data_IF_352583884817
#
_entry.id   IF_352583884817
#
_cell.length_a   1.000
_cell.length_b   1.000
_cell.length_c   1.000
_cell.angle_alpha   90.00
_cell.angle_beta   90.00
_cell.angle_gamma   90.00
#
_symmetry.space_group_name_H-M   'P 1'
#
loop_
_entity.id
_entity.type
_entity.pdbx_description
1 polymer ?
#
# COMPACT_ATOMS: atom_id res chain seq x y z
N UNK A 1 28.04 -6.98 25.52
CA UNK A 1 26.92 -6.49 26.26
C UNK A 1 26.87 -7.30 27.67
N UNK A 2 26.33 -6.75 28.65
CA UNK A 2 26.25 -7.80 29.73
C UNK A 2 24.82 -7.62 29.75
N UNK A 3 24.03 -9.14 29.62
CA UNK A 3 23.12 -9.05 29.70
C UNK A 3 22.61 -9.23 30.95
N UNK A 4 22.59 -7.97 32.01
CA UNK A 4 21.63 -7.72 33.30
C UNK A 4 21.13 -9.39 34.01
N UNK A 5 21.56 -9.70 34.85
CA UNK A 5 20.56 -11.18 35.06
C UNK A 5 19.41 -11.04 35.19
N UNK A 6 19.09 -9.84 35.93
CA UNK A 6 17.54 -9.99 36.08
C UNK A 6 16.67 -9.27 34.56
N UNK A 7 17.14 -8.59 33.67
CA UNK A 7 16.80 -8.94 32.43
C UNK A 7 16.21 -10.12 31.53
N UNK A 8 17.16 -11.08 32.30
CA UNK A 8 17.37 -12.21 31.45
C UNK A 8 16.22 -13.29 32.16
N UNK A 9 16.65 -12.82 33.52
CA UNK A 9 15.32 -13.74 34.48
C UNK A 9 13.76 -12.88 34.14
N UNK A 10 13.83 -12.03 34.46
CA UNK A 10 12.34 -11.94 33.56
C UNK A 10 12.26 -11.71 32.47
N UNK A 11 12.46 -11.99 31.40
CA UNK A 11 12.37 -12.48 29.95
C UNK A 11 11.99 -14.14 30.20
N UNK A 12 12.50 -14.98 30.52
CA UNK A 12 12.24 -16.27 30.92
C UNK A 12 11.37 -16.43 31.91
N UNK A 13 10.80 -15.67 33.01
CA UNK A 13 9.95 -15.75 33.69
C UNK A 13 8.63 -15.62 33.33
N UNK A 14 8.60 -14.67 31.96
CA UNK A 14 7.31 -13.54 31.40
C UNK A 14 7.40 -14.83 30.24
N UNK A 15 8.34 -15.58 29.61
CA UNK A 15 8.22 -16.93 28.58
C UNK A 15 7.39 -18.07 29.39
N UNK A 16 7.99 -18.44 30.86
CA UNK A 16 6.75 -19.53 31.64
C UNK A 16 5.22 -19.22 31.42
N UNK A 17 5.53 -17.70 32.12
CA UNK A 17 3.91 -17.39 32.97
C UNK A 17 2.65 -16.89 31.30
N UNK A 18 3.56 -16.42 30.25
CA UNK A 18 2.74 -16.41 29.33
C UNK A 18 3.47 -16.74 27.71
N UNK A 19 3.12 -18.21 27.65
CA UNK A 19 4.14 -19.00 26.46
C UNK A 19 3.83 -18.08 25.08
N UNK A 20 2.40 -17.79 25.23
CA UNK A 20 1.87 -17.16 23.96
C UNK A 20 2.19 -16.18 23.65
N UNK A 21 2.15 -14.92 24.98
CA UNK A 21 2.46 -13.49 24.34
C UNK A 21 3.32 -13.25 23.10
N UNK A 22 4.18 -13.70 22.72
CA UNK A 22 5.21 -13.34 21.78
C UNK A 22 4.03 -13.65 20.30
N UNK A 23 3.35 -14.70 20.30
CA UNK A 23 2.53 -15.12 19.31
C UNK A 23 1.13 -14.22 18.99
N UNK A 24 0.48 -13.97 20.31
CA UNK A 24 -0.14 -12.71 20.61
C UNK A 24 -0.05 -11.45 20.12
N UNK A 25 1.25 -10.88 20.54
CA UNK A 25 1.90 -9.80 20.01
C UNK A 25 1.98 -9.80 18.33
N UNK A 26 1.82 -10.64 17.83
CA UNK A 26 2.43 -11.00 15.99
C UNK A 26 0.97 -11.03 15.57
N UNK A 27 -0.35 -11.44 15.96
CA UNK A 27 -1.54 -11.50 15.95
C UNK A 27 -2.14 -10.17 15.98
N UNK A 28 -1.23 -9.66 16.98
CA UNK A 28 -2.26 -8.36 17.20
C UNK A 28 -1.73 -7.27 16.04
N UNK A 29 -0.01 -7.26 15.93
CA UNK A 29 0.56 -6.58 14.88
C UNK A 29 -0.20 -7.18 13.47
N UNK A 30 -0.03 -8.64 12.94
CA UNK A 30 -0.94 -9.08 12.11
C UNK A 30 -2.37 -7.96 11.14
N UNK A 31 -3.13 -8.54 12.34
CA UNK A 31 -4.27 -7.94 12.34
C UNK A 31 -4.63 -6.27 12.16
N UNK A 32 -3.43 -5.40 12.84
CA UNK A 32 -3.80 -4.32 12.21
C UNK A 32 -2.68 -3.76 11.36
N UNK A 33 -2.01 -4.47 10.62
CA UNK A 33 -0.86 -4.24 9.86
C UNK A 33 -1.84 -4.10 8.74
N UNK A 34 -1.61 -2.74 7.83
CA UNK A 34 -2.45 -1.96 6.50
C UNK A 34 -1.00 -1.79 5.82
N UNK A 35 -1.17 -1.44 4.36
CA UNK A 35 0.01 -1.07 3.50
C UNK A 35 -0.15 0.43 3.75
N UNK A 36 0.88 0.94 4.08
CA UNK A 36 1.45 2.41 3.80
C UNK A 36 0.71 3.15 2.29
N UNK A 37 0.40 4.62 2.41
CA UNK A 37 0.83 5.49 1.46
C UNK A 37 2.08 5.03 0.65
N UNK A 38 2.84 5.31 -0.77
CA UNK A 38 4.00 4.89 -1.10
C UNK A 38 4.63 3.52 -0.95
N UNK A 39 4.20 2.57 0.04
CA UNK A 39 5.01 1.26 0.09
C UNK A 39 4.40 0.88 -1.49
N UNK A 40 5.32 -0.16 -2.20
CA UNK A 40 5.53 -1.15 -2.59
C UNK A 40 4.50 -2.19 -2.43
N UNK A 41 3.40 -3.07 -3.16
CA UNK A 41 2.96 -3.94 -3.01
C UNK A 41 3.79 -5.26 -2.70
N UNK A 42 5.27 -5.44 -3.24
CA UNK A 42 6.32 -6.43 -2.75
C UNK A 42 6.83 -6.62 -1.49
N UNK A 43 6.95 -4.79 -0.85
CA UNK A 43 7.87 -4.49 0.39
C UNK A 43 6.43 -5.01 1.20
N UNK A 44 5.17 -4.89 0.91
CA UNK A 44 4.01 -4.83 1.95
C UNK A 44 3.76 -6.44 2.12
N UNK A 45 3.91 -7.32 1.00
CA UNK A 45 3.85 -8.81 1.03
C UNK A 45 4.82 -9.27 1.63
N UNK A 46 6.00 -8.83 1.50
CA UNK A 46 7.26 -9.75 2.26
C UNK A 46 6.95 -9.15 3.79
N UNK A 47 6.40 -8.14 3.94
CA UNK A 47 6.57 -7.79 5.64
C UNK A 47 5.27 -8.31 6.25
N UNK A 48 4.44 -8.57 5.57
CA UNK A 48 3.27 -9.14 6.23
C UNK A 48 3.62 -10.75 6.01
N UNK A 49 3.73 -11.24 4.96
CA UNK A 49 4.68 -12.86 5.27
C UNK A 49 5.26 -13.15 6.11
N UNK A 50 6.59 -12.22 6.44
CA UNK A 50 7.44 -12.34 8.13
C UNK A 50 6.69 -12.36 9.38
N UNK A 51 5.54 -11.28 9.30
CA UNK A 51 4.48 -11.85 10.60
C UNK A 51 4.06 -12.98 10.36
N UNK A 52 2.80 -13.47 9.38
CA UNK A 52 2.64 -14.97 9.45
C UNK A 52 3.47 -15.74 9.34
N UNK A 53 4.22 -15.84 9.58
CA UNK A 53 5.58 -16.95 10.13
C UNK A 53 5.58 -16.86 11.46
N UNK A 54 5.30 -16.35 12.48
CA UNK A 54 5.43 -16.16 13.79
C UNK A 54 3.80 -16.21 14.35
N UNK A 55 2.76 -16.57 13.81
CA UNK A 55 1.56 -16.51 14.29
C UNK A 55 1.03 -18.29 14.57
N UNK A 56 0.35 -18.43 15.25
CA UNK A 56 -0.23 -19.75 15.50
C UNK A 56 -0.70 -20.79 15.04
N UNK A 57 -1.24 -20.33 14.21
CA UNK A 57 -2.10 -20.62 13.18
C UNK A 57 -1.71 -20.52 11.92
N UNK A 58 -1.39 -21.65 10.88
CA UNK A 58 -1.04 -21.07 9.48
C UNK A 58 -2.11 -21.36 8.17
N UNK A 59 -1.92 -19.75 7.66
CA UNK A 59 -3.13 -19.74 7.03
C UNK A 59 -2.82 -20.59 5.34
N UNK A 60 -3.96 -20.95 4.85
CA UNK A 60 -4.21 -21.74 3.56
C UNK A 60 -3.43 -20.53 2.27
N UNK A 61 -2.99 -21.09 1.05
CA UNK A 61 -2.89 -19.71 0.58
C UNK A 61 -4.14 -18.69 0.00
N UNK A 62 -5.29 -19.63 0.43
CA UNK A 62 -6.42 -18.81 -0.11
C UNK A 62 -6.83 -17.69 0.84
N UNK A 63 -6.76 -17.77 2.12
CA UNK A 63 -6.23 -17.03 3.21
C UNK A 63 -5.69 -15.83 3.35
N UNK A 64 -4.54 -16.67 3.18
CA UNK A 64 -3.10 -15.36 2.80
C UNK A 64 -3.74 -13.75 1.58
N UNK A 65 -3.85 -15.14 0.32
CA UNK A 65 -4.36 -13.82 -0.83
C UNK A 65 -5.23 -12.88 -0.05
N UNK A 66 -6.69 -13.69 0.44
CA UNK A 66 -7.57 -12.59 0.80
C UNK A 66 -7.53 -11.87 1.85
N UNK A 67 -6.12 -12.21 3.09
CA UNK A 67 -6.19 -11.07 4.09
C UNK A 67 -4.97 -10.00 3.37
N UNK A 68 -3.98 -10.17 2.70
CA UNK A 68 -3.30 -8.91 1.57
C UNK A 68 -4.06 -8.50 0.99
N UNK A 69 -5.05 -8.91 -0.12
CA UNK A 69 -6.49 -8.01 -0.22
C UNK A 69 -7.36 -7.07 0.12
N UNK A 70 -7.54 -7.13 1.70
CA UNK A 70 -8.65 -6.82 2.60
C UNK A 70 -6.76 -5.64 3.68
N UNK A 71 -6.26 -5.92 3.42
CA UNK A 71 -4.95 -4.99 3.96
C UNK A 71 -3.94 -4.10 3.02
N UNK A 72 -4.39 -3.97 1.66
CA UNK A 72 -3.64 -3.16 1.05
C UNK A 72 -4.64 -1.49 0.74
N UNK A 73 -4.18 -0.96 0.40
CA UNK A 73 -4.55 0.40 -0.15
C UNK A 73 -6.15 0.48 -0.65
N UNK A 74 -6.83 1.23 -0.24
CA UNK A 74 -8.51 0.96 -0.98
C UNK A 74 -8.59 1.55 -2.21
N UNK A 75 -7.47 2.49 -2.43
CA UNK A 75 -7.47 2.87 -3.92
C UNK A 75 -7.27 2.14 -4.57
N UNK A 76 -5.67 0.90 -4.56
CA UNK A 76 -5.70 -0.05 -5.04
C UNK A 76 -6.67 -1.53 -4.67
N UNK A 77 -7.36 -1.76 -4.15
CA UNK A 77 -8.89 -2.50 -3.93
C UNK A 77 -9.56 -2.09 -5.19
N UNK A 78 -10.09 -0.90 -5.14
CA UNK A 78 -11.03 -0.40 -5.64
C UNK A 78 -10.77 -0.83 -7.46
N UNK A 79 -9.22 0.05 -7.67
CA UNK A 79 -8.90 -0.35 -9.21
C UNK A 79 -8.68 -1.76 -9.55
N UNK A 80 -8.58 -2.45 -8.94
CA UNK A 80 -8.25 -3.97 -8.68
C UNK A 80 -9.86 -4.94 -9.13
N UNK A 81 -10.76 -4.67 -9.07
CA UNK A 81 -12.17 -4.79 -9.25
C UNK A 81 -12.66 -4.66 -10.14
N UNK A 82 -11.96 -3.48 -10.90
CA UNK A 82 -12.11 -2.91 -12.49
C UNK A 82 -12.09 -4.07 -13.46
N UNK A 83 -11.22 -4.81 -13.14
CA UNK A 83 -10.38 -5.88 -13.80
C UNK A 83 -11.00 -6.65 -14.18
N UNK A 84 -12.16 -7.13 -13.20
CA UNK A 84 -13.32 -8.40 -13.21
C UNK A 84 -12.62 -9.67 -12.62
N UNK A 85 -11.39 -9.67 -11.97
CA UNK A 85 -10.63 -10.55 -11.86
C UNK A 85 -10.69 -11.52 -10.41
N UNK A 86 -11.27 -12.31 -10.16
CA UNK A 86 -11.78 -12.84 -8.93
C UNK A 86 -10.16 -13.27 -8.01
N UNK A 87 -9.68 -13.24 -7.36
CA UNK A 87 -8.83 -13.20 -6.41
C UNK A 87 -8.24 -14.98 -5.90
N UNK A 88 -9.34 -15.43 -5.71
CA UNK A 88 -9.58 -16.99 -6.18
C UNK A 88 -9.35 -18.06 -7.19
N UNK A 89 -8.92 -17.04 -8.82
CA UNK A 89 -8.85 -17.76 -9.35
C UNK A 89 -7.61 -17.67 -10.28
N UNK A 90 -6.57 -16.73 -9.22
CA UNK A 90 -5.13 -16.44 -9.03
C UNK A 90 -3.88 -17.34 -8.52
N UNK A 91 -2.78 -18.18 -8.62
CA UNK A 91 -1.97 -17.94 -8.17
C UNK A 91 -1.42 -16.91 -7.28
N UNK A 92 -0.89 -17.59 -6.37
CA UNK A 92 -0.58 -16.02 -4.83
C UNK A 92 0.34 -15.32 -5.82
N UNK A 93 1.73 -15.62 -6.72
CA UNK A 93 2.71 -14.81 -7.70
C UNK A 93 1.99 -14.27 -8.92
N UNK A 94 1.29 -15.02 -9.39
CA UNK A 94 0.13 -13.94 -10.48
C UNK A 94 -0.95 -12.96 -10.04
N UNK A 95 -1.39 -13.15 -8.32
CA UNK A 95 -1.83 -12.23 -7.59
C UNK A 95 -0.91 -10.55 -7.43
N UNK A 96 0.31 -11.30 -6.91
CA UNK A 96 1.20 -10.41 -6.51
C UNK A 96 1.58 -9.07 -7.57
N UNK A 97 1.87 -10.01 -8.86
CA UNK A 97 1.98 -8.92 -10.38
C UNK A 97 1.24 -8.22 -10.88
N UNK A 98 -0.31 -8.89 -10.69
CA UNK A 98 -1.52 -8.13 -11.03
C UNK A 98 -1.45 -6.87 -10.43
N UNK A 99 -0.97 -6.76 -8.70
CA UNK A 99 -1.46 -5.47 -8.16
C UNK A 99 -0.48 -4.94 -8.19
N UNK A 100 0.56 -5.19 -8.51
CA UNK A 100 2.16 -4.51 -8.81
C UNK A 100 1.47 -3.72 -10.44
N UNK A 101 0.85 -4.54 -10.89
CA UNK A 101 0.36 -3.32 -12.84
C UNK A 101 -0.09 -2.25 -12.31
N UNK A 102 -1.64 -3.03 -11.42
CA UNK A 102 -2.64 -2.06 -11.24
C UNK A 102 -1.90 -0.77 -10.50
N UNK A 103 -1.15 -0.75 -9.38
CA UNK A 103 -0.91 0.34 -9.11
C UNK A 103 -0.23 0.83 -9.44
N UNK A 104 0.73 0.26 -10.78
CA UNK A 104 1.43 1.56 -11.79
C UNK A 104 0.32 2.39 -12.87
N UNK A 105 -0.90 1.46 -13.21
CA UNK A 105 -1.44 2.50 -13.47
C UNK A 105 -2.46 3.20 -13.04
N UNK A 106 -2.67 2.88 -11.75
CA UNK A 106 -3.23 4.00 -11.07
C UNK A 106 -2.46 5.36 -10.83
N UNK A 107 -0.77 5.11 -10.55
CA UNK A 107 0.04 5.98 -10.46
C UNK A 107 0.15 6.74 -12.09
N UNK A 108 0.51 5.82 -13.42
CA UNK A 108 0.41 6.66 -14.27
C UNK A 108 -0.93 7.77 -14.34
N UNK A 109 -1.90 7.08 -14.28
CA UNK A 109 -3.36 8.01 -14.55
C UNK A 109 -3.57 9.14 -13.35
N UNK A 110 -2.67 9.05 -11.99
CA UNK A 110 -2.67 10.24 -11.30
C UNK A 110 -1.53 11.61 -12.11
N UNK A 111 -0.29 10.69 -12.43
CA UNK A 111 0.70 11.74 -13.28
C UNK A 111 -0.35 12.84 -14.79
N UNK A 112 -0.62 11.93 -14.81
CA UNK A 112 -1.48 12.24 -16.56
C UNK A 112 -2.34 13.47 -16.34
N UNK A 113 -3.36 13.04 -15.19
CA UNK A 113 -4.43 14.31 -14.44
C UNK A 113 -3.61 15.29 -14.10
N UNK A 114 -2.41 15.24 -13.48
CA UNK A 114 -1.99 16.55 -13.03
C UNK A 114 -1.61 17.08 -13.85
N UNK A 115 -0.98 16.55 -14.88
CA UNK A 115 -0.18 16.87 -16.13
C UNK A 115 -1.18 18.15 -17.03
N UNK A 116 -2.40 17.81 -17.47
CA UNK A 116 -3.42 18.06 -18.34
C UNK A 116 -3.74 19.38 -17.23
N UNK A 117 -4.16 19.33 -15.82
CA UNK A 117 -4.38 20.76 -15.15
C UNK A 117 -3.12 21.91 -15.49
N UNK A 118 -1.69 21.24 -15.32
CA UNK A 118 -1.18 22.46 -15.57
C UNK A 118 -0.97 23.02 -17.17
N UNK A 119 -1.43 22.14 -17.93
CA UNK A 119 -1.38 23.18 -19.47
C UNK A 119 -3.13 24.04 -19.29
N UNK A 120 -4.28 23.07 -18.43
CA UNK A 120 -5.14 23.92 -19.20
C UNK A 120 -5.05 25.41 -18.37
N UNK A 121 -4.38 25.69 -17.37
CA UNK A 121 -3.55 26.79 -16.65
C UNK A 121 -2.49 27.44 -17.14
N UNK A 122 -1.97 27.23 -18.20
CA UNK A 122 -0.86 28.04 -18.78
C UNK A 122 -1.30 28.46 -20.03
N UNK A 123 -2.76 27.68 -20.99
CA UNK A 123 -3.10 28.04 -22.17
C UNK A 123 -3.90 29.61 -21.92
N UNK A 124 -4.97 29.36 -20.54
CA UNK A 124 -5.34 30.67 -20.15
C UNK A 124 -5.30 31.70 -20.08
N UNK A 125 -3.35 32.38 -19.61
CA UNK A 125 -2.68 33.61 -19.12
C UNK A 125 -2.61 34.09 -20.49
N UNK A 126 -1.76 32.98 -21.40
CA UNK A 126 -1.19 33.61 -22.95
C UNK A 126 -2.53 33.59 -24.00
N UNK A 127 -3.38 33.06 -23.55
CA UNK A 127 -4.66 33.60 -24.27
C UNK A 127 -5.21 34.93 -24.18
N UNK A 128 -5.10 35.57 -22.45
CA UNK A 128 -5.67 36.42 -22.47
C UNK A 128 -4.97 37.30 -22.43
N UNK A 129 -2.96 37.54 -22.39
CA UNK A 129 -2.52 38.72 -22.47
C UNK A 129 -2.40 38.82 -24.32
N UNK A 130 -2.96 37.85 -24.91
CA UNK A 130 -2.42 37.58 -26.23
C UNK A 130 -3.98 38.71 -26.54
N UNK A 131 -4.97 38.50 -25.86
CA UNK A 131 -6.14 39.45 -26.35
C UNK A 131 -6.35 40.86 -26.02
N UNK A 132 -5.59 40.99 -24.69
CA UNK A 132 -5.01 42.35 -24.18
C UNK A 132 -4.36 43.69 -24.93
N UNK A 133 -3.50 42.47 -25.63
CA UNK A 133 -2.20 43.18 -26.38
C UNK A 133 -2.88 43.77 -27.53
N UNK A 134 -3.41 42.95 -28.15
CA UNK A 134 -4.59 43.38 -29.83
C UNK A 134 -5.35 44.50 -28.87
N UNK A 135 -5.76 44.41 -28.26
CA UNK A 135 -7.05 45.74 -27.91
C UNK A 135 -6.26 47.23 -27.67
N UNK A 136 -5.30 47.13 -27.01
CA UNK A 136 -4.30 48.07 -26.70
C UNK A 136 -3.95 48.44 -27.98
N UNK A 137 -3.15 48.22 -29.31
CA UNK A 137 -2.64 48.29 -30.34
C UNK A 137 -3.97 48.43 -30.99
N UNK A 138 -5.10 48.44 -31.12
CA UNK A 138 -6.11 49.60 -32.03
C UNK A 138 -6.96 50.67 -31.24
N UNK A 139 -6.53 51.01 -30.24
CA UNK A 139 -6.56 52.01 -29.79
C UNK A 139 -5.89 53.43 -29.94
N UNK A 140 -4.66 53.14 -30.82
CA UNK A 140 -3.93 54.75 -30.94
C UNK A 140 -3.60 54.84 -32.76
#
# INVERSE_FOLDING_TARGET
>A
TLIIWDEFYNWIHAKIINPDKASQDYELKYQTLTQSEGQTVHDFMSILQSIEGYLLEKYSDYQQKMHLFGKILPSLHAEFEKYAVKVHDLFYDAFITKLSIVKSNILKTTQQKSATHRKDSHDDTSTALKKKKLEMQKAL
#
